data_IF_150500478550
#
_entry.id   IF_150500478550
#
_cell.length_a   1.000
_cell.length_b   1.000
_cell.length_c   1.000
_cell.angle_alpha   90.00
_cell.angle_beta   90.00
_cell.angle_gamma   90.00
#
_symmetry.space_group_name_H-M   'P 1'
#
loop_
_entity.id
_entity.type
_entity.pdbx_description
1 polymer ?
#
# COMPACT_ATOMS: atom_id res chain seq x y z
N UNK A 1 -11.72 -0.64 11.03
CA UNK A 1 -12.15 -1.53 10.48
C UNK A 1 -10.54 -2.26 10.34
N UNK A 2 -9.44 -1.68 10.74
CA UNK A 2 -8.37 -2.07 11.06
C UNK A 2 -7.65 -2.91 11.98
N UNK A 3 -8.43 -2.83 13.12
CA UNK A 3 -7.83 -4.29 13.95
C UNK A 3 -8.60 -5.23 14.02
N UNK A 4 -9.42 -5.55 13.42
CA UNK A 4 -10.21 -7.02 12.95
C UNK A 4 -8.91 -7.60 11.76
N UNK A 5 -8.40 -6.94 11.06
CA UNK A 5 -7.15 -7.26 10.34
C UNK A 5 -5.90 -7.91 10.94
N UNK A 6 -5.59 -7.09 12.07
CA UNK A 6 -4.52 -7.21 12.64
C UNK A 6 -4.75 -7.95 13.44
N UNK A 7 -5.86 -8.52 14.27
CA UNK A 7 -6.65 -9.51 15.50
C UNK A 7 -6.12 -11.32 14.94
N UNK A 8 -6.98 -11.13 13.79
CA UNK A 8 -6.72 -12.17 12.72
C UNK A 8 -5.09 -12.72 12.34
N UNK A 9 -4.21 -11.71 11.92
CA UNK A 9 -3.17 -11.90 11.86
C UNK A 9 -2.51 -12.27 12.86
N UNK A 10 -2.13 -11.95 13.63
CA UNK A 10 -1.87 -11.98 15.36
C UNK A 10 -1.80 -13.87 15.45
N UNK A 11 -3.47 -13.50 15.70
CA UNK A 11 -3.77 -14.90 15.83
C UNK A 11 -3.68 -16.08 15.00
N UNK A 12 -3.54 -16.09 13.75
CA UNK A 12 -2.52 -16.80 12.63
C UNK A 12 -1.22 -17.33 13.14
N UNK A 13 -0.60 -15.83 13.69
CA UNK A 13 0.82 -16.14 13.51
C UNK A 13 1.12 -16.63 14.64
N UNK A 14 0.49 -16.47 15.89
CA UNK A 14 0.66 -17.20 17.33
C UNK A 14 0.25 -18.63 17.23
N UNK A 15 -1.19 -19.02 16.04
CA UNK A 15 -1.32 -20.54 16.12
C UNK A 15 0.07 -20.95 14.95
N UNK A 16 0.50 -20.33 14.35
CA UNK A 16 1.83 -21.18 13.64
C UNK A 16 3.10 -21.57 14.30
N UNK A 17 3.26 -20.45 15.14
CA UNK A 17 4.35 -20.76 16.60
C UNK A 17 3.98 -21.54 16.99
N UNK A 18 2.86 -21.80 17.58
CA UNK A 18 2.31 -22.90 18.62
C UNK A 18 2.49 -24.57 17.65
N UNK A 19 2.13 -24.36 16.49
CA UNK A 19 2.03 -26.03 15.38
C UNK A 19 3.87 -26.01 15.48
N UNK A 20 4.40 -24.89 14.80
CA UNK A 20 6.38 -24.89 14.51
C UNK A 20 6.76 -25.55 16.05
N UNK A 21 6.42 -25.04 17.31
CA UNK A 21 6.96 -25.48 18.38
C UNK A 21 6.70 -26.86 18.59
N UNK A 22 5.37 -27.55 17.88
CA UNK A 22 4.86 -28.40 18.73
C UNK A 22 5.36 -29.40 17.67
N UNK A 23 5.47 -29.26 16.86
CA UNK A 23 6.50 -29.85 15.47
C UNK A 23 7.86 -30.02 16.15
N UNK A 24 8.47 -28.84 16.17
CA UNK A 24 10.05 -29.34 16.71
C UNK A 24 9.82 -30.52 17.92
N UNK A 25 9.27 -30.02 18.90
CA UNK A 25 9.40 -31.06 20.27
C UNK A 25 8.82 -32.22 19.94
N UNK A 26 8.07 -32.44 18.86
CA UNK A 26 7.54 -33.94 18.56
C UNK A 26 8.59 -34.83 17.55
N UNK A 27 9.19 -33.95 16.66
CA UNK A 27 9.92 -34.34 15.71
C UNK A 27 11.93 -33.91 15.55
N UNK A 28 12.61 -34.61 16.43
CA UNK A 28 13.23 -34.56 17.24
C UNK A 28 14.48 -35.92 16.43
N UNK A 29 14.23 -36.04 15.81
CA UNK A 29 15.20 -37.32 15.06
C UNK A 29 15.73 -36.47 13.76
N UNK A 30 17.04 -37.49 14.22
CA UNK A 30 17.96 -37.27 13.23
C UNK A 30 17.61 -37.49 11.75
N UNK A 31 18.19 -36.84 10.71
CA UNK A 31 18.16 -36.82 9.66
C UNK A 31 19.20 -36.96 8.71
N UNK A 32 20.15 -37.89 7.74
CA UNK A 32 21.51 -37.38 7.33
C UNK A 32 20.49 -36.83 5.73
N UNK A 33 21.41 -35.71 5.73
CA UNK A 33 20.97 -34.75 4.59
C UNK A 33 22.46 -35.11 3.61
N UNK A 34 22.41 -35.11 2.31
CA UNK A 34 23.14 -34.98 1.28
C UNK A 34 23.31 -34.01 0.47
N UNK A 35 24.04 -33.07 0.58
CA UNK A 35 23.87 -31.47 -0.32
C UNK A 35 24.80 -32.39 -1.36
N UNK A 36 23.99 -32.44 -2.95
CA UNK A 36 24.49 -32.13 -4.01
C UNK A 36 24.67 -31.11 -4.48
N UNK A 37 25.57 -30.78 -4.80
CA UNK A 37 27.18 -31.65 -5.29
C UNK A 37 28.09 -31.57 -4.53
N UNK A 38 27.99 -30.92 -3.45
CA UNK A 38 28.74 -31.66 -2.30
C UNK A 38 29.35 -33.10 -1.37
N UNK A 39 30.14 -33.48 -1.75
CA UNK A 39 29.96 -34.60 -1.19
C UNK A 39 29.62 -35.16 0.43
N UNK A 40 29.61 -34.00 0.97
CA UNK A 40 29.26 -33.65 2.48
C UNK A 40 27.92 -34.50 3.39
N UNK A 41 27.82 -34.82 4.10
CA UNK A 41 26.65 -35.63 4.64
C UNK A 41 26.83 -34.84 6.45
N UNK A 42 25.61 -34.30 6.04
CA UNK A 42 25.35 -33.55 7.57
C UNK A 42 23.81 -34.18 8.21
N UNK A 43 23.85 -34.36 9.82
CA UNK A 43 23.24 -34.86 10.51
C UNK A 43 22.58 -33.94 11.32
N UNK A 44 21.31 -33.67 10.52
CA UNK A 44 20.43 -32.40 11.32
C UNK A 44 18.60 -32.81 11.77
N UNK A 45 18.69 -32.39 12.73
CA UNK A 45 17.12 -33.01 13.21
C UNK A 45 16.13 -32.35 12.48
N UNK A 46 15.36 -33.06 12.06
CA UNK A 46 13.86 -32.81 10.81
C UNK A 46 13.27 -31.62 10.85
N UNK A 47 13.11 -31.02 12.67
CA UNK A 47 12.50 -29.96 12.45
C UNK A 47 13.66 -28.51 12.44
N UNK A 48 14.71 -28.89 12.12
CA UNK A 48 15.73 -27.89 11.76
C UNK A 48 15.53 -27.41 10.34
N UNK A 49 15.46 -28.31 9.35
CA UNK A 49 15.14 -28.27 7.90
C UNK A 49 13.84 -27.46 7.30
N UNK A 50 12.72 -28.35 8.19
CA UNK A 50 11.44 -28.00 7.78
C UNK A 50 11.10 -26.13 8.22
N UNK A 51 11.24 -26.29 9.39
CA UNK A 51 11.00 -24.88 10.05
C UNK A 51 12.25 -23.74 9.47
N UNK A 52 13.41 -23.95 9.27
CA UNK A 52 14.55 -23.24 8.61
C UNK A 52 13.71 -23.33 6.94
N UNK A 53 13.55 -23.82 6.29
CA UNK A 53 12.65 -23.38 4.81
C UNK A 53 11.56 -23.03 5.51
N UNK A 54 10.51 -23.14 5.89
CA UNK A 54 9.45 -22.11 6.21
C UNK A 54 9.71 -20.77 6.14
N UNK A 55 10.66 -21.31 7.29
CA UNK A 55 11.35 -19.32 8.03
C UNK A 55 11.96 -18.67 6.44
N UNK A 56 12.85 -19.49 5.93
CA UNK A 56 13.13 -18.49 4.57
C UNK A 56 11.92 -18.55 3.72
N UNK A 57 11.08 -19.12 3.62
CA UNK A 57 9.68 -19.29 2.49
C UNK A 57 8.94 -17.97 2.93
N UNK A 58 8.91 -17.63 4.30
CA UNK A 58 8.13 -16.46 4.87
C UNK A 58 8.93 -15.00 4.79
N UNK A 59 10.23 -15.30 4.72
CA UNK A 59 11.34 -13.97 4.77
C UNK A 59 10.65 -13.78 3.23
N UNK A 60 11.21 -14.22 2.85
CA UNK A 60 11.07 -14.42 1.15
C UNK A 60 9.66 -13.43 0.24
N UNK A 61 8.67 -14.81 0.83
CA UNK A 61 7.74 -14.36 0.75
C UNK A 61 6.88 -13.19 1.32
N UNK A 62 7.24 -12.56 2.48
CA UNK A 62 7.37 -11.82 3.15
C UNK A 62 7.75 -9.99 2.82
N UNK A 63 8.59 -10.45 2.49
CA UNK A 63 9.33 -9.53 1.55
C UNK A 63 9.10 -8.72 0.30
N UNK A 64 8.54 -9.91 -0.20
CA UNK A 64 7.77 -9.53 -1.65
C UNK A 64 6.45 -8.82 -1.50
N UNK A 65 5.90 -9.09 -0.82
CA UNK A 65 4.33 -8.50 -0.08
C UNK A 65 4.89 -7.17 0.41
N UNK A 66 6.24 -7.04 1.11
CA UNK A 66 6.43 -5.77 1.82
C UNK A 66 7.07 -4.86 0.74
N UNK A 67 7.82 -5.20 -0.31
CA UNK A 67 8.15 -4.36 -2.00
C UNK A 67 6.59 -3.95 -2.31
N UNK A 68 6.08 -5.02 -2.65
CA UNK A 68 4.53 -4.54 -3.29
C UNK A 68 3.69 -3.33 -2.51
N UNK A 69 3.92 -3.39 -1.00
CA UNK A 69 3.37 -2.21 0.07
C UNK A 69 3.99 -1.05 -0.35
N UNK A 70 5.84 -1.13 -0.65
CA UNK A 70 6.11 -0.14 -0.60
C UNK A 70 6.16 0.45 -1.91
N UNK A 71 5.72 -0.26 -3.36
CA UNK A 71 5.67 0.45 -4.80
C UNK A 71 3.83 1.09 -4.41
N UNK A 72 3.15 0.45 -3.82
CA UNK A 72 1.64 0.48 -3.81
C UNK A 72 1.76 1.83 -3.09
N UNK A 73 2.54 2.09 -2.02
CA UNK A 73 2.52 3.76 -1.61
C UNK A 73 3.23 5.14 -2.40
N UNK A 74 4.14 4.36 -3.16
CA UNK A 74 5.17 5.05 -4.33
C UNK A 74 4.05 6.18 -4.88
N UNK A 75 3.22 4.50 -5.60
CA UNK A 75 1.81 5.13 -6.58
C UNK A 75 1.31 5.56 -5.88
N UNK A 76 0.16 5.71 -4.69
CA UNK A 76 -0.29 6.54 -3.80
C UNK A 76 0.09 8.15 -4.11
N UNK A 77 1.25 8.38 -3.54
CA UNK A 77 1.58 9.61 -3.48
C UNK A 77 1.97 10.19 -5.05
N UNK A 78 2.13 9.46 -5.89
CA UNK A 78 2.19 10.39 -7.45
C UNK A 78 0.76 10.53 -7.73
N UNK A 79 -0.80 9.43 -7.36
CA UNK A 79 -2.28 10.18 -7.43
C UNK A 79 -2.07 10.81 -6.98
N UNK A 80 -2.10 11.01 -5.38
CA UNK A 80 -2.52 12.77 -4.62
C UNK A 80 -2.04 13.52 -5.02
N UNK A 81 -0.33 13.64 -5.63
CA UNK A 81 0.48 15.14 -5.92
C UNK A 81 -0.31 15.30 -7.35
N UNK A 82 -0.82 14.38 -7.77
CA UNK A 82 -1.74 14.72 -9.48
C UNK A 82 -3.34 14.77 -9.15
N UNK A 83 -3.72 14.52 -7.98
CA UNK A 83 -5.21 15.05 -7.61
C UNK A 83 -5.25 16.45 -7.56
N UNK A 84 -3.96 16.86 -6.47
CA UNK A 84 -3.59 18.20 -5.73
C UNK A 84 -3.57 19.69 -7.03
N UNK A 85 -2.95 18.99 -8.00
CA UNK A 85 -2.41 19.54 -9.38
C UNK A 85 -3.82 19.66 -9.70
N UNK A 86 -4.60 18.72 -10.32
CA UNK A 86 -6.07 19.10 -10.77
C UNK A 86 -6.73 19.76 -10.23
N UNK A 87 -7.72 19.56 -8.89
CA UNK A 87 -7.73 20.83 -7.30
C UNK A 87 -7.43 22.00 -7.93
N UNK A 88 -6.15 22.45 -7.63
CA UNK A 88 -5.77 23.63 -8.13
C UNK A 88 -6.38 24.17 -9.30
N UNK A 89 -6.49 23.66 -10.28
CA UNK A 89 -6.66 23.74 -12.14
C UNK A 89 -8.20 24.43 -12.03
N UNK A 90 -8.99 23.04 -11.31
CA UNK A 90 -10.52 23.36 -11.27
C UNK A 90 -10.78 24.94 -10.27
N UNK A 91 -9.77 25.23 -8.92
CA UNK A 91 -10.16 25.96 -8.45
C UNK A 91 -9.65 27.47 -9.21
N UNK A 92 -8.64 27.63 -10.03
CA UNK A 92 -7.82 28.77 -10.95
C UNK A 92 -9.19 28.93 -11.87
N UNK A 93 -9.53 28.25 -12.49
CA UNK A 93 -10.79 27.86 -13.73
C UNK A 93 -12.13 28.60 -13.02
N UNK A 94 -12.80 27.79 -11.97
CA UNK A 94 -13.43 28.93 -11.33
C UNK A 94 -13.82 30.02 -10.78
N UNK A 95 -12.40 30.50 -10.40
CA UNK A 95 -12.07 31.54 -10.28
C UNK A 95 -11.65 32.89 -11.29
N UNK A 96 -11.32 32.13 -12.43
CA UNK A 96 -11.37 32.98 -14.09
C UNK A 96 -12.83 33.10 -14.06
N UNK A 97 -13.73 31.81 -14.36
CA UNK A 97 -15.05 31.67 -14.49
C UNK A 97 -15.82 33.02 -13.90
N UNK A 98 -15.64 33.01 -12.61
CA UNK A 98 -16.22 34.27 -11.43
C UNK A 98 -15.69 35.50 -11.97
N UNK A 99 -14.84 35.78 -12.35
CA UNK A 99 -14.05 37.29 -12.55
C UNK A 99 -14.49 37.73 -13.85
N UNK A 100 -14.82 36.85 -14.78
CA UNK A 100 -15.38 37.17 -16.60
C UNK A 100 -16.70 37.38 -15.93
N UNK A 101 -17.62 36.76 -15.28
CA UNK A 101 -18.71 36.85 -14.81
C UNK A 101 -19.20 38.26 -14.18
N UNK A 102 -18.21 38.43 -13.22
CA UNK A 102 -18.40 40.11 -12.50
C UNK A 102 -17.62 41.04 -13.36
N UNK A 103 -17.17 41.40 -14.66
CA UNK A 103 -16.66 42.27 -15.01
C UNK A 103 -17.73 42.36 -16.78
N UNK A 104 -18.74 40.88 -16.32
CA UNK A 104 -19.86 41.74 -17.32
C UNK A 104 -21.32 41.99 -16.75
N UNK A 105 -21.00 42.01 -15.39
CA UNK A 105 -21.99 43.14 -14.46
C UNK A 105 -21.99 44.67 -14.36
N UNK A 106 -21.42 45.94 -15.21
CA UNK A 106 -21.83 46.87 -15.29
C UNK A 106 -21.38 47.40 -16.65
N UNK A 107 -22.44 47.09 -17.67
CA UNK A 107 -22.55 47.70 -18.98
C UNK A 107 -23.94 47.64 -19.03
N UNK A 108 -25.14 47.55 -18.38
CA UNK A 108 -26.42 47.53 -18.28
C UNK A 108 -26.01 48.97 -18.03
N UNK A 109 -25.76 49.71 -17.84
CA UNK A 109 -26.17 51.53 -17.06
C UNK A 109 -25.52 52.41 -18.18
N UNK A 110 -25.20 52.22 -18.99
CA UNK A 110 -24.89 53.60 -19.89
C UNK A 110 -25.47 53.49 -21.69
N UNK A 111 -27.27 52.42 -21.43
CA UNK A 111 -28.34 52.75 -22.75
C UNK A 111 -28.92 53.75 -22.17
N UNK A 112 -29.34 54.91 -22.52
CA UNK A 112 -30.32 56.05 -22.98
C UNK A 112 -30.80 56.78 -22.52
N UNK A 113 -30.26 57.56 -21.74
CA UNK A 113 -30.53 58.57 -21.03
C UNK A 113 -31.57 59.87 -22.76
N UNK A 114 -32.17 59.51 -23.26
CA UNK A 114 -33.13 60.16 -24.10
C UNK A 114 -33.58 61.65 -23.60
N UNK A 115 -33.51 63.05 -24.12
CA UNK A 115 -34.22 64.17 -23.63
C UNK A 115 -35.06 64.11 -24.01
N UNK A 116 -36.12 64.37 -22.85
CA UNK A 116 -37.34 65.62 -23.55
C UNK A 116 -37.10 66.51 -24.21
N UNK A 117 -38.05 66.56 -25.23
CA UNK A 117 -38.52 67.93 -26.21
C UNK A 117 -39.46 67.97 -25.87
N UNK A 118 -39.79 69.32 -25.00
CA UNK A 118 -40.95 70.40 -25.33
C UNK A 118 -41.45 70.31 -26.38
#
# INVERSE_FOLDING_TARGET
>A
MRFFGRLAWSFISLLAVILAMLFATSNTQTVTLRLWPLEGTFGLAVWIIVLGAAATGALFGGGLVWLSLVAAKARNWRLQRRLGKAEKRAVSAEAELDAVTSDTAPSSSQATTLPSRQ
#
